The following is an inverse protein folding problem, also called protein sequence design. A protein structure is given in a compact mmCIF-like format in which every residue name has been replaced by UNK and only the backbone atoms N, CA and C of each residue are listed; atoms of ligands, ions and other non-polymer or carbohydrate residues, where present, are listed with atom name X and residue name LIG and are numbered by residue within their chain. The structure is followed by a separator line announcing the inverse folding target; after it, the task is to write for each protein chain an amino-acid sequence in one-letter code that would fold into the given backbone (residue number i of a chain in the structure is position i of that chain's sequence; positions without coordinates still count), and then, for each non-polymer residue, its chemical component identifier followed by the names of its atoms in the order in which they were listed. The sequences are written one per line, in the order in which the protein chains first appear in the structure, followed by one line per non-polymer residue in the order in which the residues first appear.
data_IF_081295812336
#
_entry.id   IF_081295812336
#
_cell.length_a   1.000
_cell.length_b   1.000
_cell.length_c   1.000
_cell.angle_alpha   90.00
_cell.angle_beta   90.00
_cell.angle_gamma   90.00
#
_symmetry.space_group_name_H-M   'P 1'
#
loop_
_entity.id
_entity.type
_entity.pdbx_description
1 polymer ?
#
# COMPACT_ATOMS: atom_id res chain seq x y z
N UNK A 1 23.47 10.74 6.94
CA UNK A 1 23.85 9.86 5.45
C UNK A 1 22.36 9.96 4.75
N UNK A 2 22.10 9.25 3.77
CA UNK A 2 20.94 9.44 2.73
C UNK A 2 20.44 8.09 2.97
N UNK A 3 19.28 7.96 3.54
CA UNK A 3 18.42 6.83 3.95
C UNK A 3 17.03 6.09 2.38
N UNK A 4 17.39 7.24 1.37
CA UNK A 4 16.85 6.57 0.10
C UNK A 4 15.37 7.13 -0.29
N UNK A 5 14.48 6.72 -1.34
CA UNK A 5 13.58 6.96 -1.73
C UNK A 5 12.39 6.06 -1.08
N UNK A 6 11.69 6.99 0.14
CA UNK A 6 10.36 6.53 0.80
C UNK A 6 9.28 6.52 -0.07
N UNK A 7 8.49 5.13 -0.29
CA UNK A 7 7.32 5.43 -1.60
C UNK A 7 6.10 4.77 -0.82
N UNK A 8 5.19 5.63 -0.32
CA UNK A 8 3.48 5.03 0.40
C UNK A 8 2.51 5.47 -0.75
N UNK A 9 1.93 4.41 -0.40
CA UNK A 9 0.39 3.74 -0.67
C UNK A 9 -0.75 4.49 0.06
N UNK A 10 -2.03 4.67 -0.38
CA UNK A 10 -2.63 4.54 0.31
C UNK A 10 -3.48 4.14 -0.63
N UNK A 11 -4.77 2.84 0.90
CA UNK A 11 -6.00 2.65 0.48
C UNK A 11 -7.28 3.47 0.75
N UNK A 12 -7.97 3.73 -0.18
CA UNK A 12 -9.04 4.97 0.71
C UNK A 12 -10.31 3.95 0.34
N UNK A 13 -11.42 4.16 1.25
CA UNK A 13 -12.55 3.47 1.11
C UNK A 13 -13.31 4.28 0.44
N UNK A 14 -14.84 3.81 -0.04
CA UNK A 14 -16.10 4.62 -0.26
C UNK A 14 -16.18 5.77 1.00
N UNK A 15 -16.27 5.96 1.76
CA UNK A 15 -16.43 6.79 2.66
C UNK A 15 -15.20 8.10 2.42
N UNK A 16 -14.39 7.78 1.60
CA UNK A 16 -12.67 8.74 1.43
C UNK A 16 -12.02 8.40 2.53
N UNK A 17 -12.03 7.31 3.82
CA UNK A 17 -11.33 7.20 4.76
C UNK A 17 -9.89 6.42 4.36
N UNK A 18 -8.63 6.80 5.13
CA UNK A 18 -7.39 5.78 4.84
C UNK A 18 -8.28 4.60 5.05
N UNK A 19 -8.16 3.51 4.16
CA UNK A 19 -8.69 2.08 4.52
C UNK A 19 -6.95 1.05 5.67
N UNK A 20 -6.23 1.74 4.62
CA UNK A 20 -5.01 0.81 4.40
C UNK A 20 -3.78 1.49 4.05
N UNK A 21 -2.13 1.37 4.36
CA UNK A 21 -1.42 2.11 4.20
C UNK A 21 -0.25 1.50 3.72
N UNK A 22 0.44 1.27 2.45
CA UNK A 22 1.09 0.74 2.31
C UNK A 22 2.74 1.38 2.08
N UNK A 23 3.53 1.29 3.20
CA UNK A 23 5.01 1.66 3.29
C UNK A 23 6.43 0.95 3.28
N UNK A 24 5.93 -0.64 3.14
CA UNK A 24 7.06 -1.56 3.17
C UNK A 24 7.04 -2.28 1.51
N UNK A 25 6.78 -1.88 0.25
CA UNK A 25 7.12 -2.42 -0.76
C UNK A 25 8.04 -2.05 -1.82
N UNK A 26 8.47 -2.98 -2.59
CA UNK A 26 9.32 -3.22 -3.63
C UNK A 26 8.03 -2.53 -5.06
N UNK A 27 8.91 -1.36 -5.91
CA UNK A 27 7.83 -1.08 -6.98
C UNK A 27 7.72 -1.87 -7.83
N UNK A 28 8.40 -3.40 -8.23
CA UNK A 28 8.15 -4.31 -8.40
C UNK A 28 6.46 -5.28 -8.13
N UNK A 29 6.56 -5.45 -6.53
CA UNK A 29 5.41 -6.13 -6.36
C UNK A 29 4.37 -5.35 -5.74
N UNK A 30 4.30 -4.07 -5.93
CA UNK A 30 3.15 -3.18 -5.84
C UNK A 30 1.36 -4.10 -5.59
N UNK A 31 1.36 -4.75 -6.80
CA UNK A 31 0.39 -4.71 -7.48
C UNK A 31 -0.18 -6.56 -6.87
N UNK A 32 1.01 -7.04 -6.57
CA UNK A 32 0.74 -8.18 -5.68
C UNK A 32 0.26 -7.90 -4.19
N UNK A 33 0.77 -6.99 -3.44
CA UNK A 33 1.00 -6.52 -2.32
C UNK A 33 -0.87 -6.10 -2.46
N UNK A 34 -1.30 -4.84 -2.92
CA UNK A 34 -2.51 -4.53 -2.81
C UNK A 34 -3.38 -5.36 -3.02
N UNK A 35 -3.04 -6.75 -3.91
CA UNK A 35 -4.59 -8.22 -4.25
C UNK A 35 -4.68 -8.50 -3.25
N UNK A 36 -3.46 -9.09 -2.52
CA UNK A 36 -3.32 -9.98 -1.41
C UNK A 36 -4.19 -9.29 -0.38
N UNK A 37 -3.77 -7.94 0.18
CA UNK A 37 -4.63 -7.00 1.44
C UNK A 37 -6.30 -7.64 1.03
N UNK A 38 -6.44 -6.95 -0.18
CA UNK A 38 -7.95 -7.19 -0.73
C UNK A 38 -8.27 -8.64 -0.60
N UNK A 39 -7.67 -9.05 -1.18
CA UNK A 39 -8.36 -11.00 -0.66
C UNK A 39 -8.62 -11.37 0.49
N UNK A 40 -7.53 -10.88 1.64
CA UNK A 40 -7.65 -11.17 3.05
C UNK A 40 -8.98 -10.35 3.81
N UNK A 41 -9.18 -8.94 3.29
CA UNK A 41 -9.84 -8.13 4.14
C UNK A 41 -11.13 -8.01 3.15
N UNK A 42 -11.71 -9.17 2.58
CA UNK A 42 -12.78 -8.88 1.83
C UNK A 42 -14.15 -9.26 2.57
#
# INVERSE_FOLDING_TARGET
TYDGIHRISFLIDADGKIEHVFDDFKTSNHHDVVLNWLKEHA
#
